data_IF_907319617001
#
_entry.id   IF_907319617001
#
_cell.length_a   1.000
_cell.length_b   1.000
_cell.length_c   1.000
_cell.angle_alpha   90.00
_cell.angle_beta   90.00
_cell.angle_gamma   90.00
#
_symmetry.space_group_name_H-M   'P 1'
#
loop_
_entity.id
_entity.type
_entity.pdbx_description
1 polymer ?
#
# COMPACT_ATOMS: atom_id res chain seq x y z
N UNK A 1 46.16 20.55 -29.32
CA UNK A 1 47.27 20.51 -28.06
C UNK A 1 46.30 19.35 -27.48
N UNK A 2 46.95 18.29 -27.39
CA UNK A 2 46.18 17.21 -26.89
C UNK A 2 46.64 17.17 -25.22
N UNK A 3 45.31 17.04 -24.29
CA UNK A 3 45.40 16.27 -22.85
C UNK A 3 45.52 15.04 -22.85
N UNK A 4 46.07 13.94 -22.61
CA UNK A 4 45.59 12.59 -22.36
C UNK A 4 45.64 12.54 -20.49
N UNK A 5 44.59 12.75 -19.66
CA UNK A 5 44.45 12.16 -18.36
C UNK A 5 44.24 10.61 -18.78
N UNK A 6 45.64 9.93 -17.96
CA UNK A 6 45.47 8.67 -17.37
C UNK A 6 44.94 8.35 -16.01
N UNK A 7 43.33 7.68 -16.24
CA UNK A 7 42.39 7.33 -14.87
C UNK A 7 43.12 6.12 -14.54
N UNK A 8 44.08 5.64 -13.26
CA UNK A 8 44.45 4.83 -12.49
C UNK A 8 43.05 4.44 -11.73
N UNK A 9 42.98 3.36 -11.99
CA UNK A 9 42.49 2.61 -10.88
C UNK A 9 42.74 2.05 -9.85
N UNK A 10 42.73 2.58 -8.98
CA UNK A 10 42.93 2.20 -7.83
C UNK A 10 41.31 1.83 -6.89
N UNK A 11 41.49 0.67 -7.16
CA UNK A 11 39.85 0.06 -5.91
C UNK A 11 40.79 0.00 -4.82
N UNK A 12 40.65 0.60 -4.10
CA UNK A 12 40.31 0.97 -2.18
C UNK A 12 39.12 0.04 -1.87
N UNK A 13 39.48 -1.23 -1.76
CA UNK A 13 38.20 -1.38 -0.72
C UNK A 13 38.27 -1.13 0.65
N UNK A 14 37.53 -0.11 0.52
CA UNK A 14 36.59 0.65 1.73
C UNK A 14 36.38 -0.75 2.56
N UNK A 15 37.02 -1.17 3.69
CA UNK A 15 36.75 -1.97 4.45
C UNK A 15 35.68 -1.41 5.53
N UNK A 16 34.40 -1.86 5.31
CA UNK A 16 33.07 -1.10 6.80
C UNK A 16 33.28 -2.49 7.69
N UNK A 17 33.74 -1.25 8.55
CA UNK A 17 33.57 -2.23 9.80
C UNK A 17 32.67 -2.87 10.23
N UNK A 18 32.43 -4.18 10.16
CA UNK A 18 30.86 -4.93 10.59
C UNK A 18 31.00 -4.76 11.97
N UNK A 19 29.90 -3.40 12.26
CA UNK A 19 29.68 -3.56 13.83
C UNK A 19 28.51 -4.18 13.71
N UNK A 20 28.47 -5.59 13.63
CA UNK A 20 27.87 -6.47 14.30
C UNK A 20 27.78 -6.75 15.70
N UNK A 21 27.07 -5.30 16.44
CA UNK A 21 26.44 -5.48 17.66
C UNK A 21 25.73 -6.38 17.62
N UNK A 22 25.55 -7.29 17.68
CA UNK A 22 24.76 -8.43 18.45
C UNK A 22 24.42 -8.08 19.34
N UNK A 23 23.30 -7.88 20.41
CA UNK A 23 23.19 -7.41 21.45
C UNK A 23 23.91 -9.00 22.61
N UNK A 24 25.27 -8.54 23.14
CA UNK A 24 25.71 -9.25 23.85
C UNK A 24 24.54 -10.83 24.62
N UNK A 25 25.01 -11.34 24.13
CA UNK A 25 24.16 -12.57 25.30
C UNK A 25 23.77 -11.95 26.65
N UNK A 26 21.99 -12.21 26.73
CA UNK A 26 21.76 -11.37 27.75
C UNK A 26 22.03 -11.75 29.13
N UNK A 27 22.71 -11.18 29.86
CA UNK A 27 23.26 -11.03 31.29
C UNK A 27 22.34 -12.34 31.74
N UNK A 28 22.95 -13.13 32.18
CA UNK A 28 22.40 -14.65 33.14
C UNK A 28 20.85 -14.15 34.07
N UNK A 29 19.75 -13.64 33.84
CA UNK A 29 18.94 -13.06 34.50
C UNK A 29 18.01 -14.41 34.87
N UNK A 30 18.20 -14.78 36.44
CA UNK A 30 17.61 -15.91 37.47
C UNK A 30 16.61 -15.37 37.94
N UNK A 31 15.90 -16.78 38.20
CA UNK A 31 14.92 -16.25 39.22
C UNK A 31 15.97 -16.93 40.45
N UNK A 32 15.43 -16.11 41.59
CA UNK A 32 14.29 -15.59 41.51
C UNK A 32 14.32 -13.62 41.52
N UNK A 33 15.33 -13.49 41.56
CA UNK A 33 16.22 -12.00 41.16
C UNK A 33 15.63 -11.64 40.09
N UNK A 34 15.60 -12.16 38.89
CA UNK A 34 14.30 -11.63 37.70
C UNK A 34 13.20 -12.57 37.76
N UNK A 35 12.17 -12.03 37.47
CA UNK A 35 11.09 -12.18 37.43
C UNK A 35 10.00 -11.32 36.31
N UNK A 36 9.99 -11.82 35.24
CA UNK A 36 9.36 -11.08 33.69
C UNK A 36 7.69 -10.65 34.54
N UNK A 37 7.33 -10.96 35.07
CA UNK A 37 6.12 -10.96 35.42
C UNK A 37 5.99 -9.47 36.43
N UNK A 38 6.57 -8.73 36.74
CA UNK A 38 6.66 -8.19 37.59
C UNK A 38 6.75 -6.90 36.95
N UNK A 39 7.10 -6.66 35.88
CA UNK A 39 6.97 -5.22 34.56
C UNK A 39 5.64 -5.29 34.17
N UNK A 40 4.42 -6.53 33.86
CA UNK A 40 3.19 -6.84 33.55
C UNK A 40 2.28 -6.59 34.37
N UNK A 41 2.68 -6.51 35.65
CA UNK A 41 1.68 -6.79 37.28
C UNK A 41 0.57 -5.18 36.70
N UNK A 42 1.44 -4.14 36.78
CA UNK A 42 0.59 -3.08 36.45
C UNK A 42 0.16 -2.22 35.47
N UNK A 43 -0.66 -1.33 35.07
CA UNK A 43 -1.05 -0.94 33.74
C UNK A 43 0.07 0.16 33.36
N UNK A 44 0.45 1.06 34.47
CA UNK A 44 1.75 1.67 34.34
C UNK A 44 2.89 1.65 33.89
N UNK A 45 3.05 0.51 34.36
CA UNK A 45 4.41 -0.35 34.13
C UNK A 45 4.27 -1.00 32.99
N UNK A 46 2.91 -1.80 32.39
CA UNK A 46 2.53 -2.38 30.70
C UNK A 46 3.46 -0.72 29.88
N UNK A 47 2.27 0.52 30.03
CA UNK A 47 2.85 1.62 29.49
C UNK A 47 3.83 1.75 29.49
N UNK A 48 4.52 2.39 30.30
CA UNK A 48 6.50 2.54 30.32
C UNK A 48 6.84 1.39 29.59
N UNK A 49 6.91 0.07 29.68
CA UNK A 49 7.58 -0.74 28.59
C UNK A 49 7.16 -0.84 27.27
N UNK A 50 5.78 -0.45 27.46
CA UNK A 50 5.76 -0.17 25.83
C UNK A 50 6.58 -0.10 24.37
N UNK A 51 7.28 -0.91 23.65
CA UNK A 51 8.04 -1.01 22.63
C UNK A 51 7.35 0.01 21.18
N UNK A 52 6.23 -0.62 21.27
CA UNK A 52 5.31 0.26 19.90
C UNK A 52 4.48 0.75 20.15
N UNK A 53 3.99 2.11 19.35
CA UNK A 53 2.77 2.90 19.26
C UNK A 53 2.40 2.94 18.43
N UNK A 54 0.74 2.94 18.27
CA UNK A 54 0.16 3.19 17.73
C UNK A 54 -0.77 4.59 17.73
N UNK A 55 -0.36 5.45 16.33
CA UNK A 55 -1.24 6.74 16.47
C UNK A 55 -1.89 6.77 14.72
N UNK A 56 -2.58 7.85 14.99
CA UNK A 56 -3.60 8.54 13.85
C UNK A 56 -2.26 8.91 12.48
N UNK A 57 -1.28 9.08 12.57
CA UNK A 57 -0.01 9.30 11.30
C UNK A 57 -0.11 8.22 11.15
N UNK A 58 -0.39 6.85 11.33
CA UNK A 58 0.17 5.57 10.87
C UNK A 58 -0.39 5.02 9.92
N UNK A 59 -2.26 5.58 9.69
CA UNK A 59 -3.17 5.67 9.29
C UNK A 59 -2.95 5.83 7.78
N UNK A 60 -3.40 5.20 6.83
CA UNK A 60 -4.41 5.25 6.08
C UNK A 60 -5.06 4.53 5.52
N UNK A 61 -6.14 5.84 4.79
CA UNK A 61 -7.83 4.91 4.74
C UNK A 61 -7.94 4.70 3.08
N UNK A 62 -8.22 3.30 3.10
CA UNK A 62 -8.25 3.17 1.52
C UNK A 62 -9.68 3.49 1.30
N UNK A 63 -10.35 3.82 -0.11
CA UNK A 63 -11.48 4.64 -0.36
C UNK A 63 -12.52 4.20 -1.83
N UNK A 64 -13.64 3.84 -1.52
CA UNK A 64 -13.40 2.87 -3.25
C UNK A 64 -14.41 4.46 -3.64
N UNK A 65 -14.02 4.76 -4.82
CA UNK A 65 -15.35 6.01 -5.71
C UNK A 65 -15.26 5.18 -7.02
N UNK A 66 -17.07 5.62 -7.29
CA UNK A 66 -17.91 5.52 -8.50
C UNK A 66 -18.37 6.59 -9.15
N UNK A 67 -18.41 6.40 -10.00
CA UNK A 67 -19.64 7.71 -11.06
C UNK A 67 -21.30 7.74 -10.47
N UNK A 68 -21.56 9.35 -10.41
CA UNK A 68 -22.83 9.18 -10.36
C UNK A 68 -22.43 10.82 -9.44
N UNK A 69 -23.82 10.62 -8.35
CA UNK A 69 -24.34 12.09 -7.77
C UNK A 69 -25.18 11.35 -6.63
N UNK A 70 -24.85 11.52 -4.68
CA UNK A 70 -25.29 11.06 -4.28
C UNK A 70 -25.58 9.48 -4.02
N UNK A 71 -24.46 9.03 -4.40
CA UNK A 71 -23.88 7.29 -3.92
C UNK A 71 -23.46 7.11 -3.22
N UNK A 72 -23.71 6.75 -1.95
CA UNK A 72 -23.10 5.42 -1.05
C UNK A 72 -23.27 4.12 -1.34
N UNK A 73 -22.88 3.10 -1.93
CA UNK A 73 -22.90 1.80 -2.22
C UNK A 73 -22.50 0.84 -1.41
N UNK A 74 -23.13 0.33 -0.44
CA UNK A 74 -22.21 -0.83 0.55
C UNK A 74 -21.66 -2.02 -0.61
N UNK A 75 -20.73 -2.52 -0.10
CA UNK A 75 -19.81 -3.63 -0.45
C UNK A 75 -20.25 -4.86 1.09
N UNK A 76 -20.91 -6.16 -0.06
CA UNK A 76 -21.83 -7.30 0.72
C UNK A 76 -20.26 -7.60 1.68
N UNK A 77 -19.25 -8.27 1.27
CA UNK A 77 -18.08 -8.36 1.15
C UNK A 77 -17.09 -8.04 2.47
N UNK A 78 -18.06 -6.51 2.56
CA UNK A 78 -16.93 -5.58 3.39
C UNK A 78 -17.80 -5.07 3.96
N UNK A 79 -18.20 -5.50 5.08
CA UNK A 79 -19.16 -4.88 6.30
C UNK A 79 -18.71 -3.44 6.52
N UNK A 80 -19.25 -2.34 6.68
CA UNK A 80 -18.98 -0.82 6.88
C UNK A 80 -18.36 0.05 6.26
N UNK A 81 -18.57 -0.60 4.81
CA UNK A 81 -17.14 -0.06 4.07
C UNK A 81 -18.30 0.12 2.27
N UNK A 82 -18.38 1.43 1.93
CA UNK A 82 -18.83 1.62 1.02
C UNK A 82 -18.34 2.82 -0.17
N UNK A 83 -18.46 2.38 -1.45
CA UNK A 83 -17.95 3.24 -2.87
C UNK A 83 -18.96 4.40 -2.40
N UNK A 84 -17.96 5.89 -3.24
CA UNK A 84 -19.06 6.68 -2.76
C UNK A 84 -18.98 7.10 -4.03
N UNK A 85 -19.71 8.47 -5.15
CA UNK A 85 -19.79 9.36 -5.61
C UNK A 85 -18.69 10.33 -5.15
N UNK A 86 -18.10 11.31 -6.31
CA UNK A 86 -17.48 12.41 -5.77
C UNK A 86 -18.10 13.31 -4.57
N UNK A 87 -19.17 13.75 -4.48
CA UNK A 87 -20.23 14.95 -3.86
C UNK A 87 -19.80 13.86 -2.30
N UNK A 88 -20.70 12.49 -2.41
CA UNK A 88 -20.44 12.07 -1.27
C UNK A 88 -18.90 11.50 -0.58
N UNK A 89 -17.93 11.48 -1.45
CA UNK A 89 -16.47 11.10 -0.55
C UNK A 89 -16.28 12.59 -0.38
N UNK A 90 -16.19 13.83 -0.78
CA UNK A 90 -15.96 14.86 -0.14
C UNK A 90 -16.51 14.94 1.15
N UNK A 91 -17.72 14.20 1.90
CA UNK A 91 -18.07 14.18 3.04
C UNK A 91 -17.19 13.37 4.37
N UNK A 92 -17.41 11.80 3.38
CA UNK A 92 -16.29 11.25 4.10
C UNK A 92 -15.05 11.74 4.39
N UNK A 93 -14.67 12.74 3.43
CA UNK A 93 -13.02 12.76 4.24
C UNK A 93 -12.95 14.04 5.36
N UNK A 94 -13.65 14.82 4.48
CA UNK A 94 -14.48 16.09 5.69
C UNK A 94 -13.89 14.99 7.19
N UNK A 95 -14.74 14.22 7.55
CA UNK A 95 -14.60 12.99 8.76
C UNK A 95 -13.67 12.41 9.01
N UNK A 96 -12.66 11.86 7.53
CA UNK A 96 -11.45 11.84 7.80
C UNK A 96 -9.92 12.90 8.28
N UNK A 97 -10.44 13.95 7.82
CA UNK A 97 -9.83 14.89 8.29
C UNK A 97 -9.60 15.54 9.90
N UNK A 98 -10.55 15.38 10.08
CA UNK A 98 -11.32 15.59 11.66
C UNK A 98 -10.98 14.55 11.99
N UNK A 99 -10.41 13.73 12.32
CA UNK A 99 -10.17 12.45 12.63
C UNK A 99 -8.21 12.31 12.91
N UNK A 100 -7.72 13.10 12.18
CA UNK A 100 -6.46 13.56 11.99
C UNK A 100 -5.95 12.21 11.02
N UNK A 101 -6.29 12.03 10.47
CA UNK A 101 -5.98 10.88 9.68
C UNK A 101 -5.20 11.38 8.06
N UNK A 102 -4.04 11.21 8.21
CA UNK A 102 -2.97 12.21 7.40
C UNK A 102 -3.09 12.17 5.53
N UNK A 103 -3.44 10.30 5.27
CA UNK A 103 -3.88 10.37 3.73
C UNK A 103 -4.62 9.66 3.75
N UNK A 104 -5.32 9.03 2.26
CA UNK A 104 -6.45 8.41 1.87
C UNK A 104 -6.00 7.77 0.61
N UNK A 105 -6.31 6.62 0.34
CA UNK A 105 -6.21 5.90 -1.09
C UNK A 105 -7.46 5.57 -1.72
N UNK A 106 -6.95 6.19 -3.08
CA UNK A 106 -8.26 6.28 -4.03
C UNK A 106 -8.11 4.67 -4.51
N UNK A 107 -9.25 4.08 -4.93
CA UNK A 107 -9.68 3.05 -5.85
C UNK A 107 -10.63 2.85 -6.61
N UNK A 108 -10.59 3.04 -7.88
CA UNK A 108 -11.83 3.33 -8.83
C UNK A 108 -12.21 2.14 -8.94
N UNK A 109 -14.05 2.19 -9.13
CA UNK A 109 -15.05 1.07 -9.38
C UNK A 109 -15.52 1.97 -10.73
N UNK A 110 -14.91 2.06 -12.27
CA UNK A 110 -15.49 3.19 -13.13
C UNK A 110 -16.73 2.17 -13.58
N UNK A 111 -17.33 2.56 -14.66
CA UNK A 111 -18.58 1.96 -15.19
C UNK A 111 -18.04 0.51 -16.26
N UNK A 112 -18.58 0.39 -16.49
CA UNK A 112 -18.46 -1.18 -17.28
C UNK A 112 -18.39 -0.68 -18.55
N UNK A 113 -19.26 0.27 -19.36
CA UNK A 113 -18.83 0.61 -20.46
C UNK A 113 -17.56 1.67 -20.71
N UNK A 114 -17.01 2.10 -19.68
CA UNK A 114 -15.90 2.96 -19.86
C UNK A 114 -14.33 1.61 -20.07
N UNK A 115 -14.71 0.68 -19.59
CA UNK A 115 -13.87 -0.49 -20.01
C UNK A 115 -13.45 -0.87 -21.36
N UNK A 116 -11.62 -1.04 -21.63
CA UNK A 116 -11.34 -1.27 -22.45
C UNK A 116 -10.05 -2.18 -22.47
N UNK A 117 -9.92 -2.74 -23.92
CA UNK A 117 -8.70 -3.91 -23.89
C UNK A 117 -7.77 -3.38 -23.50
N UNK A 118 -7.12 -2.33 -23.46
CA UNK A 118 -5.91 -1.30 -22.89
C UNK A 118 -5.95 -0.78 -21.73
N UNK A 119 -7.53 -0.35 -21.56
CA UNK A 119 -7.57 0.11 -20.14
C UNK A 119 -7.47 1.70 -20.45
N UNK A 120 -7.40 2.20 -21.41
CA UNK A 120 -7.42 3.50 -21.83
C UNK A 120 -8.24 4.72 -20.98
N UNK A 121 -8.89 4.21 -20.08
CA UNK A 121 -9.85 5.17 -18.98
C UNK A 121 -8.57 5.51 -17.73
N UNK A 122 -7.91 4.68 -17.52
CA UNK A 122 -7.03 4.63 -16.70
C UNK A 122 -6.11 6.23 -16.24
N UNK A 123 -5.78 6.64 -17.46
CA UNK A 123 -5.20 8.07 -17.79
C UNK A 123 -6.02 8.98 -19.09
N UNK A 124 -7.21 8.91 -18.73
CA UNK A 124 -8.19 10.13 -19.23
C UNK A 124 -8.35 11.16 -18.21
N UNK A 125 -8.02 12.36 -19.02
CA UNK A 125 -7.42 13.28 -17.91
C UNK A 125 -8.81 14.04 -16.95
N UNK A 126 -10.19 13.66 -17.91
CA UNK A 126 -11.25 13.57 -17.08
C UNK A 126 -12.07 12.31 -16.46
N UNK A 127 -11.12 11.90 -16.47
CA UNK A 127 -11.71 10.34 -15.84
C UNK A 127 -11.72 10.84 -13.86
N UNK A 128 -12.63 9.66 -13.32
CA UNK A 128 -13.30 9.80 -12.20
C UNK A 128 -11.97 9.66 -10.95
N UNK A 129 -10.85 9.19 -11.31
CA UNK A 129 -9.33 9.53 -10.23
C UNK A 129 -8.96 10.81 -10.33
N UNK A 130 -9.06 11.27 -11.71
CA UNK A 130 -8.41 12.39 -11.54
C UNK A 130 -9.02 13.46 -11.41
N UNK A 131 -10.42 13.76 -11.55
CA UNK A 131 -11.88 14.40 -11.05
C UNK A 131 -11.78 14.80 -9.58
N UNK A 132 -11.25 13.65 -9.01
CA UNK A 132 -11.73 13.03 -7.54
C UNK A 132 -10.44 13.67 -6.93
N UNK A 133 -9.15 13.65 -7.18
CA UNK A 133 -7.92 14.19 -6.89
C UNK A 133 -7.52 15.78 -6.93
N UNK A 134 -8.38 16.19 -7.88
CA UNK A 134 -8.57 17.81 -7.98
C UNK A 134 -9.56 18.56 -7.03
N UNK A 135 -10.61 17.67 -7.24
CA UNK A 135 -11.72 18.40 -5.96
C UNK A 135 -11.53 18.00 -4.95
N UNK A 136 -10.21 16.97 -4.07
CA UNK A 136 -9.91 16.95 -2.77
C UNK A 136 -8.80 17.36 -2.49
N UNK A 137 -7.90 18.17 -3.60
CA UNK A 137 -6.75 18.99 -3.53
C UNK A 137 -7.41 20.20 -3.58
N UNK A 138 -8.06 20.51 -3.93
CA UNK A 138 -8.73 21.81 -3.70
C UNK A 138 -9.23 22.30 -2.41
N UNK A 139 -9.71 21.24 -1.68
CA UNK A 139 -10.52 21.46 -0.44
C UNK A 139 -10.02 20.95 0.37
N UNK A 140 -9.20 20.07 0.70
CA UNK A 140 -8.16 19.37 1.63
C UNK A 140 -6.76 19.56 0.91
N UNK A 141 -6.20 20.76 1.08
CA UNK A 141 -4.62 20.96 0.07
C UNK A 141 -3.72 19.93 0.76
N UNK A 142 -4.28 19.95 2.42
CA UNK A 142 -3.21 19.41 3.19
C UNK A 142 -3.02 17.91 3.38
N UNK A 143 -4.43 17.75 3.29
CA UNK A 143 -4.27 15.65 2.86
C UNK A 143 -3.54 15.06 2.40
N UNK A 144 -3.11 14.09 2.04
CA UNK A 144 -1.88 13.07 1.24
C UNK A 144 -3.23 11.88 0.50
N UNK A 145 -3.00 12.77 -1.17
CA UNK A 145 -3.82 11.69 -1.64
C UNK A 145 -2.69 10.69 -2.42
N UNK A 146 -3.02 9.57 -1.99
CA UNK A 146 -2.53 8.03 -2.88
C UNK A 146 -3.81 8.08 -4.08
N UNK A 147 -3.00 7.55 -5.44
CA UNK A 147 -3.33 6.98 -7.05
C UNK A 147 -2.96 5.65 -6.46
N UNK A 148 -3.51 4.62 -7.17
CA UNK A 148 -3.68 3.37 -7.19
C UNK A 148 -3.31 3.61 -8.71
N UNK A 149 -2.07 2.86 -9.50
CA UNK A 149 -1.54 2.75 -10.65
C UNK A 149 -1.57 1.45 -11.12
N UNK A 150 -2.57 0.66 -11.59
CA UNK A 150 -2.66 -0.69 -12.45
C UNK A 150 -3.98 -0.27 -13.18
N UNK A 151 -3.74 -1.68 -14.27
CA UNK A 151 -5.05 -0.94 -15.20
C UNK A 151 -6.65 -2.01 -14.62
N UNK A 152 -6.09 -3.03 -14.14
CA UNK A 152 -7.73 -3.91 -13.50
C UNK A 152 -8.76 -3.57 -13.77
N UNK A 153 -8.58 -2.25 -12.63
CA UNK A 153 -10.62 -1.53 -12.39
C UNK A 153 -10.78 -1.03 -14.02
N UNK A 154 -9.73 -0.83 -15.02
CA UNK A 154 -10.04 -0.58 -16.63
C UNK A 154 -10.30 -0.95 -17.63
N UNK A 155 -9.10 -2.44 -17.32
CA UNK A 155 -9.21 -3.65 -18.12
C UNK A 155 -10.90 -4.19 -18.50
N UNK A 156 -11.41 -4.87 -19.91
CA UNK A 156 -12.06 -5.87 -19.59
C UNK A 156 -12.21 -7.24 -19.38
N UNK A 157 -10.65 -7.61 -19.21
CA UNK A 157 -10.15 -8.89 -18.69
C UNK A 157 -9.61 -9.01 -17.44
N UNK A 158 -9.94 -7.68 -16.43
CA UNK A 158 -9.30 -7.68 -15.13
C UNK A 158 -7.99 -7.79 -14.75
N UNK A 159 -7.16 -8.06 -15.55
CA UNK A 159 -5.92 -8.18 -15.53
C UNK A 159 -5.15 -6.66 -15.16
N UNK A 160 -4.04 -6.25 -14.48
CA UNK A 160 -3.41 -5.47 -13.94
C UNK A 160 -2.43 -4.57 -15.32
N UNK A 161 -2.44 -5.15 -16.40
CA UNK A 161 -1.24 -4.91 -17.35
C UNK A 161 -2.45 -5.25 -18.88
N UNK A 162 -1.33 -4.64 -20.13
CA UNK A 162 -2.29 -5.42 -21.17
C UNK A 162 -1.69 -6.98 -21.76
N UNK A 163 -2.60 -7.53 -22.05
CA UNK A 163 -2.69 -8.64 -22.55
C UNK A 163 -2.64 -9.12 -24.30
N UNK A 164 -2.12 -10.21 -24.01
CA UNK A 164 -1.79 -11.10 -25.62
C UNK A 164 -3.18 -11.48 -26.04
N UNK A 165 -3.13 -12.41 -27.22
CA UNK A 165 -4.37 -13.08 -27.62
C UNK A 165 -4.30 -14.27 -26.69
N UNK A 166 -3.47 -14.92 -25.96
CA UNK A 166 -3.35 -16.55 -25.08
C UNK A 166 -4.04 -15.90 -23.58
N UNK A 167 -3.87 -14.25 -23.50
CA UNK A 167 -4.64 -13.22 -22.02
C UNK A 167 -3.31 -13.39 -20.86
N UNK A 168 -1.94 -13.82 -21.44
CA UNK A 168 -1.03 -13.34 -21.05
C UNK A 168 -0.40 -11.81 -20.81
N UNK A 169 0.41 -11.17 -19.52
CA UNK A 169 -0.11 -10.03 -19.72
C UNK A 169 1.61 -9.79 -19.98
N UNK A 170 1.66 -8.62 -20.89
CA UNK A 170 2.83 -7.96 -21.80
C UNK A 170 3.18 -7.29 -20.81
N UNK A 171 4.50 -7.60 -20.24
CA UNK A 171 5.29 -6.33 -19.54
C UNK A 171 5.46 -5.46 -20.00
N UNK A 172 6.36 -5.35 -21.14
CA UNK A 172 6.93 -3.66 -21.95
C UNK A 172 5.79 -2.74 -22.50
N UNK A 173 4.77 -3.66 -22.98
CA UNK A 173 3.49 -2.61 -23.39
C UNK A 173 2.98 -2.24 -22.07
N UNK A 174 3.02 -3.16 -21.42
CA UNK A 174 1.96 -2.44 -20.18
C UNK A 174 2.96 -1.02 -19.18
N UNK A 175 4.03 -0.47 -19.78
CA UNK A 175 4.85 0.67 -19.21
C UNK A 175 3.79 1.36 -19.23
N UNK A 176 3.93 1.40 -20.85
CA UNK A 176 3.45 2.44 -21.52
C UNK A 176 2.23 2.90 -21.10
N UNK A 177 1.30 2.70 -20.70
CA UNK A 177 -0.02 2.54 -19.88
C UNK A 177 0.29 2.88 -19.20
N UNK A 178 1.21 2.14 -18.03
CA UNK A 178 1.25 2.56 -16.44
C UNK A 178 2.10 3.92 -16.17
N UNK A 179 3.04 4.35 -16.68
CA UNK A 179 3.27 5.85 -17.01
C UNK A 179 2.37 6.77 -17.87
N UNK A 180 1.97 6.99 -18.45
CA UNK A 180 0.48 7.65 -19.01
C UNK A 180 -0.86 7.71 -17.82
N UNK A 181 -0.85 6.44 -17.40
CA UNK A 181 -1.60 6.91 -15.82
C UNK A 181 -0.82 7.56 -14.44
N UNK A 182 0.35 7.28 -14.41
CA UNK A 182 1.18 7.84 -13.07
C UNK A 182 1.01 9.83 -13.43
N UNK A 183 1.45 10.12 -14.84
CA UNK A 183 1.51 11.32 -15.46
C UNK A 183 -0.04 11.95 -14.93
N UNK A 184 -1.64 11.34 -15.87
CA UNK A 184 -2.28 11.96 -15.20
C UNK A 184 -2.35 12.30 -13.73
N UNK A 185 -2.25 11.27 -13.17
CA UNK A 185 -2.37 11.54 -11.97
C UNK A 185 -1.27 12.29 -10.85
N UNK A 186 -0.09 12.82 -11.71
CA UNK A 186 0.41 13.73 -11.22
C UNK A 186 0.01 14.97 -11.23
N UNK A 187 -0.24 15.29 -12.75
CA UNK A 187 -1.31 16.59 -13.60
C UNK A 187 -2.23 16.67 -12.39
N UNK A 188 -3.41 16.21 -12.38
CA UNK A 188 -4.06 15.92 -11.44
C UNK A 188 -4.10 16.56 -10.31
N UNK A 189 -2.77 15.99 -8.88
CA UNK A 189 -2.36 16.49 -7.71
C UNK A 189 -2.20 16.04 -7.38
N UNK A 190 -2.00 14.39 -7.56
CA UNK A 190 -1.62 13.40 -6.76
C UNK A 190 -0.33 13.69 -5.74
N UNK A 191 -0.63 13.67 -4.25
CA UNK A 191 0.94 13.41 -4.36
C UNK A 191 1.78 12.44 -3.84
N UNK A 192 1.13 10.92 -4.30
CA UNK A 192 1.97 9.78 -4.21
C UNK A 192 1.04 8.97 -5.11
N UNK A 193 1.53 8.18 -6.46
CA UNK A 193 1.47 7.30 -7.15
C UNK A 193 1.93 5.69 -6.51
N UNK A 194 0.88 5.07 -6.69
CA UNK A 194 1.31 3.88 -5.83
C UNK A 194 1.51 2.49 -6.92
N UNK A 195 2.17 1.83 -7.95
CA UNK A 195 2.09 0.88 -8.72
C UNK A 195 1.96 -0.18 -7.86
N UNK A 196 0.85 -0.58 -8.64
CA UNK A 196 0.75 -1.84 -7.76
C UNK A 196 0.33 -3.21 -8.97
N UNK A 197 0.61 -3.29 -10.04
CA UNK A 197 0.46 -3.74 -10.92
C UNK A 197 1.51 -4.98 -11.19
N UNK A 198 2.66 -4.69 -10.60
CA UNK A 198 4.25 -5.29 -10.53
C UNK A 198 4.73 -5.74 -11.79
N UNK A 199 4.49 -5.06 -13.00
CA UNK A 199 5.92 -4.99 -14.17
C UNK A 199 6.82 -4.83 -13.41
N UNK A 200 7.99 -5.68 -14.31
CA UNK A 200 9.31 -5.43 -14.21
C UNK A 200 9.77 -4.19 -14.66
N UNK A 201 10.93 -3.32 -14.17
CA UNK A 201 10.89 -1.62 -14.06
C UNK A 201 9.82 -0.73 -14.47
N UNK A 202 9.40 -1.06 -13.91
CA UNK A 202 7.66 0.11 -13.86
C UNK A 202 8.29 1.30 -13.16
N UNK A 203 8.85 0.87 -11.74
CA UNK A 203 9.05 2.07 -10.80
C UNK A 203 10.52 3.03 -11.61
N UNK A 204 11.22 2.57 -12.43
CA UNK A 204 12.06 3.62 -12.69
C UNK A 204 11.73 3.96 -14.02
N UNK A 205 10.36 3.37 -14.76
CA UNK A 205 9.80 4.48 -15.82
C UNK A 205 9.26 5.29 -15.69
N UNK A 206 8.68 4.95 -14.53
CA UNK A 206 7.32 6.05 -13.74
C UNK A 206 8.19 7.13 -13.06
N UNK A 207 9.18 6.87 -12.82
CA UNK A 207 10.09 8.21 -11.96
C UNK A 207 10.78 8.90 -12.95
N UNK A 208 11.27 8.28 -13.97
CA UNK A 208 11.71 9.41 -14.89
C UNK A 208 10.64 10.01 -15.90
N UNK A 209 9.50 9.46 -16.11
CA UNK A 209 8.60 10.24 -16.19
C UNK A 209 7.75 11.49 -15.51
N UNK A 210 7.84 11.36 -14.01
CA UNK A 210 7.58 12.54 -13.61
C UNK A 210 8.71 13.46 -13.56
N UNK A 211 9.75 12.76 -13.42
CA UNK A 211 11.08 14.00 -13.33
C UNK A 211 10.89 14.61 -14.68
N UNK A 212 10.92 13.87 -15.89
CA UNK A 212 10.76 14.72 -17.12
C UNK A 212 9.68 15.49 -17.18
N UNK A 213 8.55 15.19 -16.48
CA UNK A 213 7.54 15.88 -16.72
C UNK A 213 7.16 17.57 -15.73
N UNK A 214 8.64 17.73 -14.91
CA UNK A 214 8.19 18.27 -13.97
C UNK A 214 8.04 17.97 -12.57
N UNK A 215 7.35 17.06 -12.52
CA UNK A 215 6.50 16.00 -11.17
C UNK A 215 7.50 15.78 -10.04
N UNK A 216 8.43 16.67 -9.91
CA UNK A 216 9.50 16.02 -9.12
C UNK A 216 9.03 15.57 -7.35
N UNK A 217 7.99 16.35 -7.38
CA UNK A 217 7.41 16.07 -5.51
C UNK A 217 6.80 15.54 -5.52
N UNK A 218 6.01 14.05 -6.97
CA UNK A 218 4.96 13.13 -6.83
C UNK A 218 6.08 12.30 -6.42
N UNK A 219 5.28 11.67 -4.88
CA UNK A 219 6.39 10.61 -4.29
C UNK A 219 5.87 9.41 -4.75
N UNK A 220 6.36 8.03 -5.21
CA UNK A 220 6.64 6.96 -5.22
C UNK A 220 5.74 5.89 -4.41
N UNK A 221 5.07 5.04 -4.10
CA UNK A 221 4.86 3.87 -3.12
C UNK A 221 4.43 3.10 -3.81
N UNK A 222 5.53 2.00 -3.99
CA UNK A 222 5.95 0.82 -4.78
C UNK A 222 5.40 -0.30 -3.73
N UNK A 223 4.16 -0.99 -4.82
CA UNK A 223 4.04 -2.79 -4.38
C UNK A 223 4.72 -3.33 -4.78
N UNK A 224 6.19 -3.29 -3.89
CA UNK A 224 7.19 -4.26 -4.55
C UNK A 224 7.19 -5.48 -3.68
N UNK A 225 6.16 -6.12 -2.79
CA UNK A 225 6.06 -7.29 -1.74
C UNK A 225 4.59 -7.82 -2.25
N UNK A 226 3.91 -7.42 -3.44
CA UNK A 226 2.91 -7.96 -3.61
C UNK A 226 2.56 -9.37 -4.05
N UNK A 227 1.91 -10.29 -3.44
CA UNK A 227 1.61 -11.67 -3.25
C UNK A 227 0.41 -11.92 -3.98
N UNK A 228 0.56 -12.88 -4.64
CA UNK A 228 -0.74 -13.63 -5.36
C UNK A 228 -1.94 -14.27 -4.81
N UNK A 229 -2.29 -13.57 -3.90
CA UNK A 229 -3.38 -13.66 -2.14
C UNK A 229 -4.57 -13.92 -2.25
N UNK A 230 -5.12 -14.84 -1.80
CA UNK A 230 -6.38 -15.69 -1.71
C UNK A 230 -6.95 -14.40 -0.85
N UNK A 231 -6.48 -13.61 -0.16
CA UNK A 231 -6.98 -12.51 0.47
C UNK A 231 -7.98 -10.95 -0.09
N UNK A 232 -7.51 -11.36 -1.44
CA UNK A 232 -7.97 -9.99 -2.42
C UNK A 232 -9.58 -10.45 -2.62
N UNK A 233 -10.11 -11.55 -2.33
CA UNK A 233 -11.70 -11.75 -2.62
C UNK A 233 -12.43 -10.42 -2.23
N UNK A 234 -12.55 -9.98 -1.52
CA UNK A 234 -13.18 -8.59 -0.92
C UNK A 234 -13.16 -7.34 -1.86
N UNK A 235 -11.70 -7.35 -2.24
CA UNK A 235 -11.63 -6.29 -3.01
C UNK A 235 -11.76 -6.21 -4.46
N UNK A 236 -11.73 -7.66 -5.05
CA UNK A 236 -12.78 -7.91 -6.38
C UNK A 236 -13.82 -7.43 -6.33
N UNK A 237 -14.40 -7.52 -5.47
CA UNK A 237 -15.91 -7.26 -5.04
C UNK A 237 -16.45 -5.29 -5.16
N UNK A 238 -15.56 -4.92 -4.09
CA UNK A 238 -15.48 -3.69 -4.37
C UNK A 238 -15.19 -2.82 -5.55
N UNK A 239 -14.41 -3.50 -6.41
CA UNK A 239 -13.73 -2.63 -7.53
C UNK A 239 -14.05 -3.06 -8.76
N UNK A 240 -15.30 -3.95 -8.57
CA UNK A 240 -15.93 -4.82 -9.42
C UNK A 240 -14.79 -5.58 -10.67
N UNK A 241 -14.26 -5.52 -10.26
CA UNK A 241 -13.16 -6.93 -11.23
C UNK A 241 -13.43 -8.08 -11.20
N UNK A 242 -14.07 -8.81 -10.49
CA UNK A 242 -14.46 -9.95 -9.87
C UNK A 242 -15.03 -10.76 -11.38
N UNK A 243 -16.13 -9.71 -11.98
CA UNK A 243 -16.34 -10.06 -12.67
C UNK A 243 -15.94 -10.05 -14.35
N UNK A 244 -14.71 -9.25 -14.56
CA UNK A 244 -14.16 -9.32 -15.28
C UNK A 244 -13.07 -10.14 -15.37
N UNK A 245 -12.16 -10.29 -14.44
CA UNK A 245 -11.30 -11.81 -14.30
C UNK A 245 -11.67 -13.24 -14.58
N UNK A 246 -12.44 -13.37 -14.57
CA UNK A 246 -13.76 -14.57 -14.64
C UNK A 246 -12.85 -16.05 -13.67
N UNK A 247 -12.46 -16.75 -14.35
CA UNK A 247 -11.68 -17.66 -13.80
C UNK A 247 -9.93 -17.44 -14.18
N UNK A 248 -9.78 -16.25 -14.56
CA UNK A 248 -8.37 -15.65 -14.81
C UNK A 248 -7.60 -15.95 -13.18
N UNK A 249 -6.21 -15.60 -13.17
CA UNK A 249 -5.45 -15.52 -12.28
C UNK A 249 -4.52 -15.10 -12.66
N UNK A 250 -3.26 -14.10 -11.49
CA UNK A 250 -2.12 -13.21 -11.24
C UNK A 250 -1.45 -13.82 -10.85
N UNK A 251 -1.39 -14.72 -10.54
CA UNK A 251 0.07 -16.05 -10.42
C UNK A 251 1.10 -15.56 -11.56
N UNK A 252 1.02 -15.13 -12.70
CA UNK A 252 2.27 -14.97 -13.66
C UNK A 252 3.00 -13.66 -13.44
N UNK A 253 2.54 -12.77 -12.80
CA UNK A 253 2.98 -11.18 -12.53
C UNK A 253 2.86 -11.25 -10.65
N UNK A 254 2.04 -11.39 -10.13
CA UNK A 254 2.05 -11.42 -8.42
C UNK A 254 3.03 -12.82 -7.96
N UNK A 255 3.79 -12.11 -6.56
CA UNK A 255 4.24 -13.30 -6.11
C UNK A 255 3.76 -14.32 -5.44
N UNK A 256 4.68 -15.47 -5.69
CA UNK A 256 4.13 -16.89 -4.73
C UNK A 256 4.22 -16.75 -3.44
N UNK A 257 2.82 -17.19 -2.78
CA UNK A 257 3.17 -17.28 -1.37
C UNK A 257 3.93 -17.73 -0.96
N UNK A 258 4.74 -18.98 -1.10
CA UNK A 258 5.43 -19.37 -0.44
C UNK A 258 6.49 -19.08 -0.44
N UNK A 259 7.59 -18.48 -0.93
CA UNK A 259 8.42 -17.07 -1.17
C UNK A 259 8.60 -16.38 -0.33
N UNK A 260 9.61 -16.07 0.59
CA UNK A 260 10.06 -14.70 0.94
C UNK A 260 11.01 -14.08 0.85
N UNK A 261 12.39 -14.84 -0.27
CA UNK A 261 13.17 -13.96 -0.37
C UNK A 261 13.24 -13.14 -1.84
N UNK A 262 12.62 -13.90 -2.64
CA UNK A 262 11.66 -13.13 -3.54
C UNK A 262 11.38 -11.58 -3.54
N UNK A 263 10.72 -11.51 -2.23
CA UNK A 263 10.13 -10.11 -1.97
C UNK A 263 11.92 -9.16 -1.32
N UNK A 264 12.43 -9.68 -0.94
CA UNK A 264 13.66 -8.84 -0.71
C UNK A 264 14.42 -8.29 -2.14
N UNK A 265 14.35 -9.08 -3.60
CA UNK A 265 14.86 -8.93 -4.53
C UNK A 265 13.70 -7.98 -5.17
N UNK A 266 12.26 -7.85 -5.29
CA UNK A 266 11.42 -6.87 -5.34
C UNK A 266 11.95 -5.57 -4.97
N UNK A 267 12.03 -5.43 -3.43
CA UNK A 267 12.16 -4.47 -2.98
C UNK A 267 13.22 -3.85 -3.23
N UNK A 268 14.50 -4.65 -3.50
CA UNK A 268 15.87 -3.84 -3.62
C UNK A 268 15.95 -3.29 -5.30
N UNK A 269 15.18 -3.92 -6.33
CA UNK A 269 14.87 -3.93 -7.36
C UNK A 269 13.82 -1.96 -7.50
N UNK A 270 13.15 -1.97 -7.01
CA UNK A 270 12.04 -0.66 -6.56
C UNK A 270 12.79 0.67 -6.05
N UNK A 271 13.55 0.14 -5.38
CA UNK A 271 14.03 1.29 -4.52
C UNK A 271 15.60 1.77 -5.40
N UNK A 272 16.02 0.79 -6.36
CA UNK A 272 17.57 1.38 -6.71
C UNK A 272 16.77 1.71 -8.01
N UNK A 273 15.24 1.78 -8.58
CA UNK A 273 14.60 2.32 -9.49
C UNK A 273 14.08 3.55 -9.04
N UNK A 274 14.20 3.99 -7.66
CA UNK A 274 13.50 5.50 -7.38
C UNK A 274 12.19 4.73 -6.38
N UNK A 275 12.18 3.99 -6.21
CA UNK A 275 10.84 4.17 -5.26
C UNK A 275 11.00 4.97 -3.87
N UNK A 276 9.78 5.95 -3.17
CA UNK A 276 10.66 6.73 -2.10
C UNK A 276 10.16 5.67 -0.81
N UNK A 277 8.93 4.85 -1.20
CA UNK A 277 8.46 4.10 0.06
C UNK A 277 8.12 3.01 -0.67
N UNK A 278 8.18 1.80 0.41
CA UNK A 278 7.87 0.08 -0.36
C UNK A 278 6.79 -0.37 -0.05
N UNK A 279 5.70 -1.32 0.08
CA UNK A 279 4.62 -1.38 0.19
C UNK A 279 4.72 -3.46 0.76
N UNK A 280 4.27 -3.91 1.61
CA UNK A 280 4.39 -5.24 1.61
C UNK A 280 2.67 -5.48 1.58
N UNK A 281 2.08 -6.39 0.77
CA UNK A 281 0.48 -6.37 0.33
C UNK A 281 0.41 -8.29 0.35
N UNK A 282 -0.09 -8.89 1.34
CA UNK A 282 -1.00 -8.59 2.14
C UNK A 282 -0.50 -8.67 3.66
N UNK A 283 -1.40 -7.75 4.58
CA UNK A 283 -0.63 -7.34 6.19
C UNK A 283 -0.41 -8.57 7.09
N UNK A 284 -1.10 -8.82 8.01
CA UNK A 284 -1.27 -9.46 8.90
C UNK A 284 -0.14 -10.98 8.47
N UNK A 285 -0.02 -11.68 7.67
CA UNK A 285 0.25 -13.02 7.15
C UNK A 285 1.41 -13.10 6.70
N UNK A 286 2.05 -11.66 6.49
CA UNK A 286 3.63 -11.30 6.06
C UNK A 286 3.62 -10.66 7.20
N UNK A 287 4.30 -10.73 8.06
CA UNK A 287 5.01 -9.77 9.13
C UNK A 287 6.42 -10.11 9.23
N UNK A 288 6.55 -11.47 8.46
CA UNK A 288 7.83 -12.03 8.66
C UNK A 288 8.24 -11.51 7.17
N UNK A 289 7.52 -11.06 6.61
CA UNK A 289 8.65 -10.13 5.13
C UNK A 289 8.53 -8.61 5.52
N UNK A 290 7.93 -8.21 6.02
CA UNK A 290 7.72 -6.51 6.82
C UNK A 290 8.92 -6.13 7.71
N UNK A 291 9.03 -7.43 8.71
CA UNK A 291 10.24 -7.75 9.20
C UNK A 291 11.81 -7.61 8.40
N UNK A 292 11.62 -8.32 7.98
CA UNK A 292 12.55 -8.77 6.81
C UNK A 292 13.28 -7.55 6.33
N UNK A 293 11.96 -7.10 5.48
CA UNK A 293 11.86 -5.56 4.50
C UNK A 293 12.82 -4.55 5.57
N UNK A 294 11.90 -4.09 6.54
CA UNK A 294 12.62 -2.95 7.10
C UNK A 294 14.40 -3.51 7.71
N UNK A 295 14.19 -4.77 8.25
CA UNK A 295 15.73 -4.96 8.58
C UNK A 295 16.90 -4.84 7.68
N UNK A 296 16.28 -5.22 5.97
CA UNK A 296 17.73 -5.21 5.32
C UNK A 296 17.63 -4.03 4.85
N UNK A 297 16.65 -3.05 4.50
CA UNK A 297 16.41 -1.81 3.78
C UNK A 297 16.53 -0.77 4.13
N UNK A 298 15.84 -0.81 5.94
CA UNK A 298 15.78 0.23 6.55
C UNK A 298 14.67 1.80 5.75
N UNK A 299 14.42 0.96 4.63
CA UNK A 299 13.17 2.33 4.07
C UNK A 299 11.80 2.37 4.36
N UNK A 300 11.21 3.36 4.17
CA UNK A 300 9.62 3.53 4.48
C UNK A 300 8.91 2.79 4.42
N UNK A 301 8.62 1.58 4.89
CA UNK A 301 8.00 0.22 4.65
C UNK A 301 6.56 0.52 5.02
N UNK A 302 5.35 0.67 4.03
CA UNK A 302 4.04 0.66 4.49
C UNK A 302 3.73 -0.79 4.10
N UNK A 303 2.29 -1.25 4.56
CA UNK A 303 1.60 -2.15 4.80
C UNK A 303 0.37 -2.24 4.94
N UNK A 304 -0.43 -2.92 3.44
CA UNK A 304 -1.69 -3.17 3.12
C UNK A 304 -2.45 -4.14 4.17
N UNK A 305 -3.31 -3.93 5.00
CA UNK A 305 -3.98 -4.50 6.10
C UNK A 305 -5.32 -5.04 4.39
N UNK A 306 -5.46 -5.79 4.43
CA UNK A 306 -6.27 -6.04 2.64
C UNK A 306 -7.84 -6.40 3.17
N UNK A 307 -8.49 -6.34 2.40
CA UNK A 307 -10.15 -6.60 2.33
C UNK A 307 -10.15 -8.08 3.38
N UNK A 308 -9.61 -8.58 2.90
CA UNK A 308 -10.11 -10.26 3.61
C UNK A 308 -9.64 -10.48 4.69
N UNK A 309 -8.49 -9.70 5.18
CA UNK A 309 -8.47 -9.50 6.82
C UNK A 309 -8.94 -8.73 7.60
N UNK A 310 -9.82 -7.79 6.46
CA UNK A 310 -10.56 -7.15 7.41
C UNK A 310 -12.36 -7.89 7.54
N UNK A 311 -12.68 -8.59 5.89
CA UNK A 311 -13.60 -9.56 6.26
C UNK A 311 -13.42 -10.39 7.13
N UNK A 312 -12.69 -11.08 7.90
CA UNK A 312 -12.46 -12.29 8.37
C UNK A 312 -12.28 -11.37 10.05
N UNK A 313 -11.76 -10.45 10.13
CA UNK A 313 -12.21 -10.08 11.52
C UNK A 313 -13.25 -9.53 11.78
N UNK A 314 -14.06 -8.89 10.87
CA UNK A 314 -15.59 -8.50 10.59
C UNK A 314 -16.68 -9.92 11.12
N UNK A 315 -16.49 -10.81 10.76
CA UNK A 315 -16.76 -11.78 10.18
C UNK A 315 -17.11 -13.00 11.98
N UNK A 316 -15.72 -13.21 12.59
CA UNK A 316 -15.45 -13.11 13.72
C UNK A 316 -16.27 -12.79 14.95
N UNK A 317 -16.02 -10.69 14.79
CA UNK A 317 -17.15 -10.28 15.57
C UNK A 317 -18.46 -10.12 15.32
N UNK A 318 -18.79 -10.33 14.01
CA UNK A 318 -20.38 -10.33 14.31
C UNK A 318 -20.93 -11.71 15.00
N UNK A 319 -19.88 -12.34 14.58
CA UNK A 319 -20.77 -13.53 15.37
C UNK A 319 -20.34 -13.78 17.16
N UNK A 320 -19.87 -12.84 17.43
CA UNK A 320 -19.68 -12.46 19.17
C UNK A 320 -18.52 -13.60 19.41
N UNK A 321 -17.23 -13.52 18.67
CA UNK A 321 -16.45 -14.81 18.79
C UNK A 321 -15.40 -14.06 19.18
N UNK A 322 -14.66 -12.79 18.78
CA UNK A 322 -13.79 -11.66 18.78
C UNK A 322 -14.82 -10.30 19.26
N UNK A 323 -13.76 -9.53 20.22
CA UNK A 323 -14.54 -8.06 19.99
C UNK A 323 -13.70 -7.12 19.06
N UNK A 324 -14.33 -6.28 18.10
CA UNK A 324 -13.88 -5.84 17.33
C UNK A 324 -13.04 -5.16 17.73
N UNK A 325 -13.20 -4.17 18.48
CA UNK A 325 -12.24 -3.12 18.96
C UNK A 325 -10.96 -3.57 19.08
N UNK A 326 -10.63 -4.32 20.13
CA UNK A 326 -9.41 -5.34 20.28
C UNK A 326 -8.70 -5.32 19.77
N UNK A 327 -9.43 -6.62 18.43
CA UNK A 327 -8.56 -7.51 17.54
C UNK A 327 -7.87 -6.54 16.49
N UNK A 328 -8.72 -5.31 16.09
CA UNK A 328 -8.89 -4.36 15.36
C UNK A 328 -7.39 -3.25 15.87
N UNK A 329 -7.29 -2.84 16.81
CA UNK A 329 -6.14 -2.26 17.28
C UNK A 329 -4.66 -3.83 17.48
N UNK A 330 -5.43 -5.00 18.02
CA UNK A 330 -3.98 -5.55 18.16
C UNK A 330 -3.52 -6.35 16.78
N UNK A 331 -4.04 -6.17 16.20
CA UNK A 331 -3.82 -6.57 14.04
C UNK A 331 -3.17 -5.48 13.63
N UNK A 332 -3.44 -4.15 14.17
CA UNK A 332 -2.41 -2.67 13.38
C UNK A 332 -0.84 -2.35 14.52
N UNK A 333 -1.32 -2.85 15.74
CA UNK A 333 0.05 -3.40 16.23
C UNK A 333 0.76 -3.91 16.34
N UNK A 334 0.16 -5.44 15.77
CA UNK A 334 1.44 -6.26 15.39
C UNK A 334 2.11 -6.11 14.00
N UNK A 335 1.57 -5.25 12.95
CA UNK A 335 1.68 -4.50 12.00
C UNK A 335 3.19 -3.80 12.26
N UNK A 336 2.60 -2.41 13.00
CA UNK A 336 2.94 -1.85 13.59
C UNK A 336 4.81 -2.17 14.15
N UNK A 337 4.74 -3.52 15.22
CA UNK A 337 5.53 -3.72 15.53
C UNK A 337 7.15 -4.47 14.85
N UNK A 338 5.91 -4.94 13.64
CA UNK A 338 6.86 -5.39 12.53
C UNK A 338 7.79 -4.81 11.89
N UNK A 339 7.96 -3.78 11.83
CA UNK A 339 7.88 -2.80 11.54
C UNK A 339 7.62 -1.45 10.24
N UNK A 340 6.40 -1.89 10.25
CA UNK A 340 5.58 -0.78 9.49
C UNK A 340 5.56 0.71 9.47
N UNK A 341 6.06 1.66 8.77
CA UNK A 341 6.22 2.84 9.36
C UNK A 341 4.30 3.37 8.69
N UNK A 342 4.07 2.90 8.20
CA UNK A 342 2.24 3.70 8.00
C UNK A 342 1.73 1.99 7.30
N UNK A 343 0.50 1.71 7.62
CA UNK A 343 -0.78 0.81 7.18
C UNK A 343 -2.06 1.64 6.50
N UNK A 344 -1.93 0.90 5.47
CA UNK A 344 -3.58 1.10 4.72
C UNK A 344 -4.19 -0.29 5.15
N UNK A 345 -5.83 0.31 5.64
CA UNK A 345 -6.69 0.08 6.48
C UNK A 345 -7.89 0.14 6.56
N UNK A 346 -8.82 -0.54 6.35
CA UNK A 346 -10.23 -0.20 6.76
C UNK A 346 -11.09 0.07 7.56
N UNK A 347 -10.07 -0.46 9.15
CA UNK A 347 -10.13 0.17 10.20
C UNK A 347 -9.39 1.55 9.80
N UNK A 348 -9.32 2.34 9.47
CA UNK A 348 -8.11 3.75 9.64
C UNK A 348 -9.32 4.58 10.83
N UNK A 349 -10.67 4.41 10.58
CA UNK A 349 -11.74 5.45 10.77
C UNK A 349 -12.02 4.65 12.26
N UNK A 350 -12.08 4.08 12.19
CA UNK A 350 -12.64 3.49 13.71
C UNK A 350 -11.61 3.08 14.88
N UNK A 351 -10.36 2.95 14.29
CA UNK A 351 -9.32 2.95 14.94
C UNK A 351 -8.52 4.66 15.48
N UNK A 352 -9.08 5.58 15.10
CA UNK A 352 -8.82 6.75 15.13
C UNK A 352 -9.24 7.01 15.95
N UNK A 353 -10.87 7.06 15.69
CA UNK A 353 -11.96 7.55 17.30
C UNK A 353 -11.27 6.76 18.81
N UNK A 354 -10.65 5.26 18.39
CA UNK A 354 -10.07 4.60 19.51
C UNK A 354 -9.17 5.57 20.30
N UNK A 355 -7.93 5.71 19.77
CA UNK A 355 -6.40 6.76 19.37
C UNK A 355 -6.86 7.92 20.08
N UNK A 356 -8.04 8.95 20.32
CA UNK A 356 -8.36 9.87 21.02
C UNK A 356 -8.73 9.86 21.75
N UNK A 357 -9.28 8.65 22.64
CA UNK A 357 -9.70 8.04 24.11
C UNK A 357 -8.44 8.05 25.10
#
# INVERSE_FOLDING_TARGET
LCYKASFLTQTEKRHVPNDTTKPTAPMSRQFPATRMRRMRRDDFSRRLMRETQLTTDNLIFPMFIVEGTGQRQSIPSMPDIQRFSLDELMKEVAEIVELGIPAIALFPSPDVASKSLDGREAWNPDGLVQRAVRALKTTFPALGIITDVALDPYTTHGQDGIIDADGYVLNDVTLDALIRQALSHAEAGADIVAPSDMMDGRIGAIRSALEEAGHIHTRILAYSAKYASSYYGPFRDAVGSSASLGKGNKHTYQMDVANSNEALHEVALDLAEGADMVMVKPGMPYLDIVRRVKDEFGAPTFVYQVSGEYAMHMAAARNGWLDESAVALESLLCIRRAGADAILTYFAKKVAVMLRR
#
